data_IF_302418953613
#
_entry.id   IF_302418953613
#
_cell.length_a   1.000
_cell.length_b   1.000
_cell.length_c   1.000
_cell.angle_alpha   90.00
_cell.angle_beta   90.00
_cell.angle_gamma   90.00
#
_symmetry.space_group_name_H-M   'P 1'
#
loop_
_entity.id
_entity.type
_entity.pdbx_description
1 polymer ?
#
# COMPACT_ATOMS: atom_id res chain seq x y z
N UNK A 1 18.77 -11.97 -17.27
CA UNK A 1 17.53 -12.86 -17.42
C UNK A 1 17.45 -14.02 -18.14
N UNK A 2 17.29 -15.14 -17.37
CA UNK A 2 17.14 -16.46 -17.48
C UNK A 2 16.05 -17.01 -18.62
N UNK A 3 16.30 -18.25 -18.99
CA UNK A 3 15.61 -18.79 -20.51
C UNK A 3 13.95 -18.61 -19.51
N UNK A 4 14.38 -19.43 -18.21
CA UNK A 4 12.69 -19.81 -17.71
C UNK A 4 12.19 -18.80 -17.35
N UNK A 5 12.61 -17.28 -16.77
CA UNK A 5 11.97 -16.16 -16.25
C UNK A 5 11.40 -15.40 -17.75
N UNK A 6 11.89 -15.32 -19.06
CA UNK A 6 11.54 -15.29 -20.25
C UNK A 6 10.21 -16.04 -20.74
N UNK A 7 10.47 -17.50 -20.17
CA UNK A 7 9.22 -18.43 -20.46
C UNK A 7 8.10 -18.15 -19.88
N UNK A 8 8.41 -17.68 -18.84
CA UNK A 8 7.66 -17.37 -17.54
C UNK A 8 6.65 -16.24 -18.04
N UNK A 9 6.98 -15.18 -18.13
CA UNK A 9 6.54 -14.22 -18.94
C UNK A 9 5.50 -14.46 -19.78
N UNK A 10 5.97 -14.97 -20.80
CA UNK A 10 4.97 -15.56 -21.81
C UNK A 10 4.01 -16.37 -21.59
N UNK A 11 3.56 -17.83 -20.81
CA UNK A 11 3.36 -18.37 -20.24
C UNK A 11 2.21 -18.42 -19.58
N UNK A 12 3.21 -17.38 -17.82
CA UNK A 12 1.74 -16.95 -17.25
C UNK A 12 2.12 -15.33 -17.03
N UNK A 13 1.60 -14.56 -17.87
CA UNK A 13 2.49 -12.87 -17.43
C UNK A 13 1.01 -12.62 -16.33
N UNK A 14 1.65 -12.06 -15.77
CA UNK A 14 1.03 -11.23 -14.58
C UNK A 14 -0.02 -10.29 -14.65
N UNK A 15 -1.30 -10.56 -13.96
CA UNK A 15 -2.43 -9.75 -14.58
C UNK A 15 -2.36 -8.45 -14.61
N UNK A 16 -2.60 -7.26 -15.77
CA UNK A 16 -2.84 -5.90 -15.32
C UNK A 16 -3.92 -5.49 -14.10
N UNK A 17 -3.32 -4.78 -13.36
CA UNK A 17 -3.63 -4.23 -12.10
C UNK A 17 -4.92 -3.77 -12.70
N UNK A 18 -4.97 -2.41 -13.78
CA UNK A 18 -5.58 -1.76 -13.44
C UNK A 18 -6.85 -2.06 -14.40
N UNK A 19 -7.09 -3.77 -15.03
CA UNK A 19 -8.27 -4.25 -15.45
C UNK A 19 -9.28 -4.72 -14.03
N UNK A 20 -8.72 -5.05 -12.94
CA UNK A 20 -9.63 -4.92 -11.71
C UNK A 20 -10.58 -4.01 -11.86
N UNK A 21 -11.61 -4.13 -10.79
CA UNK A 21 -12.66 -2.98 -10.28
C UNK A 21 -12.57 -2.86 -8.44
N UNK A 22 -11.75 -4.05 -8.11
CA UNK A 22 -11.83 -4.01 -6.22
C UNK A 22 -10.39 -4.05 -5.63
N UNK A 23 -10.34 -2.57 -5.05
CA UNK A 23 -8.49 -2.47 -4.89
C UNK A 23 -8.42 -2.51 -3.43
N UNK A 24 -7.61 -3.04 -2.68
CA UNK A 24 -7.65 -3.07 -1.02
C UNK A 24 -5.57 -2.15 -1.06
N UNK A 25 -5.89 -0.83 -0.70
CA UNK A 25 -4.88 -0.92 -0.22
C UNK A 25 -4.29 -0.96 1.10
N UNK A 26 -2.99 -1.82 1.57
CA UNK A 26 -2.95 -1.93 3.01
C UNK A 26 -1.70 -1.08 3.52
N UNK A 27 -1.77 -0.24 4.06
CA UNK A 27 -0.39 0.86 4.73
C UNK A 27 -0.11 0.31 6.18
N UNK A 28 1.33 0.59 6.26
CA UNK A 28 1.47 0.50 8.12
C UNK A 28 0.32 1.41 8.85
N UNK A 29 1.11 2.63 8.64
CA UNK A 29 0.76 4.26 9.20
C UNK A 29 -0.55 4.59 8.38
N UNK A 30 -0.69 6.11 9.00
CA UNK A 30 -1.45 6.73 8.28
C UNK A 30 -0.47 7.70 7.64
N UNK A 31 -0.83 8.15 6.50
CA UNK A 31 0.34 8.39 5.23
C UNK A 31 0.55 7.37 4.43
N UNK A 32 1.63 6.50 4.86
CA UNK A 32 2.37 5.58 4.13
C UNK A 32 1.81 4.93 2.25
N UNK A 33 0.27 4.51 2.49
CA UNK A 33 -0.52 4.41 1.43
C UNK A 33 -0.68 5.65 0.66
N UNK A 34 -0.75 6.89 0.78
CA UNK A 34 -0.80 8.44 0.04
C UNK A 34 0.75 8.26 -0.38
N UNK A 35 1.57 8.38 0.40
CA UNK A 35 3.24 8.38 -0.24
C UNK A 35 3.50 6.96 -1.32
N UNK A 36 3.15 6.41 -0.77
CA UNK A 36 3.27 4.92 -1.77
C UNK A 36 2.76 4.85 -3.08
N UNK A 37 1.48 4.62 -2.69
CA UNK A 37 0.66 4.51 -4.16
C UNK A 37 -0.27 5.99 -4.06
N UNK A 38 -0.40 6.92 -4.06
CA UNK A 38 -1.34 7.76 -3.70
C UNK A 38 -2.25 8.09 -4.93
N UNK A 39 -1.36 8.82 -5.95
CA UNK A 39 -1.84 8.83 -7.31
C UNK A 39 -2.14 7.93 -7.93
N UNK A 40 -1.95 6.41 -7.66
CA UNK A 40 -2.80 5.65 -8.35
C UNK A 40 -3.97 5.63 -7.84
N UNK A 41 -4.31 5.37 -6.56
CA UNK A 41 -5.47 5.35 -5.82
C UNK A 41 -6.32 6.55 -6.19
N UNK A 42 -6.24 7.80 -6.06
CA UNK A 42 -6.92 8.97 -6.71
C UNK A 42 -7.30 8.65 -8.00
N UNK A 43 -6.24 8.27 -8.97
CA UNK A 43 -7.11 7.54 -10.53
C UNK A 43 -7.82 6.58 -10.36
N UNK A 44 -7.83 5.58 -9.53
CA UNK A 44 -8.49 4.31 -9.65
C UNK A 44 -9.70 5.04 -9.45
N UNK A 45 -9.85 5.66 -7.82
CA UNK A 45 -11.08 6.22 -7.62
C UNK A 45 -12.01 7.29 -8.31
N UNK A 46 -10.94 8.03 -9.22
CA UNK A 46 -11.67 9.06 -10.09
C UNK A 46 -12.49 8.19 -11.41
N UNK A 47 -11.80 6.63 -11.74
CA UNK A 47 -12.68 6.19 -12.56
C UNK A 47 -13.35 5.05 -12.20
N UNK A 48 -13.88 5.35 -11.19
CA UNK A 48 -15.15 4.78 -10.17
C UNK A 48 -14.73 3.22 -10.13
N UNK A 49 -13.78 2.82 -9.68
CA UNK A 49 -13.65 1.84 -9.29
C UNK A 49 -13.38 1.93 -7.66
N UNK A 50 -13.84 0.51 -6.97
CA UNK A 50 -13.91 0.65 -5.78
C UNK A 50 -12.68 0.27 -4.77
N UNK A 51 -12.52 1.34 -4.29
CA UNK A 51 -11.18 1.55 -3.86
C UNK A 51 -11.34 2.03 -2.27
N UNK A 52 -10.28 0.33 -1.30
CA UNK A 52 -10.63 0.57 0.12
C UNK A 52 -9.40 0.80 0.68
N UNK A 53 -9.21 1.91 2.01
CA UNK A 53 -7.80 1.67 2.41
C UNK A 53 -7.85 0.81 3.84
N UNK A 54 -6.74 0.43 4.21
CA UNK A 54 -6.40 -0.47 5.56
C UNK A 54 -5.52 0.23 6.20
N UNK A 55 -5.09 0.81 6.97
CA UNK A 55 -4.37 0.99 8.53
C UNK A 55 -3.90 0.13 9.07
N UNK A 56 -2.73 -0.05 9.03
CA UNK A 56 -2.80 -1.08 10.57
C UNK A 56 -2.34 -1.00 12.05
N UNK A 57 -1.65 0.16 11.77
CA UNK A 57 -0.62 0.53 12.93
C UNK A 57 -1.22 1.97 13.06
N UNK A 58 -1.20 2.46 14.35
CA UNK A 58 -1.76 3.84 14.61
C UNK A 58 -1.28 4.79 15.04
N UNK A 59 -0.01 4.61 14.48
CA UNK A 59 1.45 5.91 14.79
C UNK A 59 1.35 6.30 15.84
N UNK A 60 1.47 6.07 16.65
CA UNK A 60 1.14 6.97 18.34
C UNK A 60 2.47 7.51 18.44
N UNK A 61 3.71 6.90 18.07
CA UNK A 61 4.69 7.18 17.91
C UNK A 61 5.90 8.03 17.35
N UNK A 62 5.10 8.21 16.45
CA UNK A 62 5.34 9.15 15.33
C UNK A 62 5.13 10.98 15.62
N UNK A 63 6.29 10.64 16.75
CA UNK A 63 6.08 12.40 17.42
C UNK A 63 7.07 13.29 17.41
N UNK A 64 8.23 12.49 16.39
CA UNK A 64 8.90 13.64 15.92
C UNK A 64 8.80 14.72 15.52
N UNK A 65 8.12 15.42 14.72
CA UNK A 65 7.77 16.66 13.95
C UNK A 65 6.86 17.64 15.10
N UNK A 66 6.40 16.72 16.21
CA UNK A 66 5.14 17.76 16.60
C UNK A 66 5.98 18.97 17.43
N UNK A 67 5.54 20.01 17.16
CA UNK A 67 5.82 21.60 18.33
C UNK A 67 5.85 21.34 19.62
N UNK A 68 4.86 20.61 20.18
CA UNK A 68 4.37 20.05 21.35
C UNK A 68 4.09 19.23 21.75
N UNK A 69 4.36 18.78 23.16
CA UNK A 69 3.98 17.43 23.38
C UNK A 69 2.15 16.86 23.41
N UNK A 70 2.26 15.75 22.65
CA UNK A 70 0.84 15.15 22.39
C UNK A 70 0.92 13.45 23.25
N UNK A 71 -0.19 13.17 23.80
CA UNK A 71 0.01 11.62 24.03
C UNK A 71 -0.14 11.34 23.20
N UNK A 72 0.24 10.05 23.32
CA UNK A 72 0.20 9.05 21.80
C UNK A 72 -1.24 8.54 21.84
N UNK A 73 -2.16 8.44 22.87
CA UNK A 73 -3.59 7.82 22.56
C UNK A 73 -4.08 9.39 21.79
N UNK A 74 -3.82 10.96 22.02
CA UNK A 74 -4.33 11.69 21.48
C UNK A 74 -3.70 11.60 20.29
N UNK A 75 -2.05 11.59 20.22
CA UNK A 75 -1.68 11.61 18.48
C UNK A 75 -2.47 10.05 17.67
N UNK A 76 -2.56 9.13 18.04
CA UNK A 76 -2.70 8.16 17.63
C UNK A 76 -4.67 8.51 17.00
N UNK A 77 -5.29 9.26 17.76
CA UNK A 77 -6.80 9.42 17.12
C UNK A 77 -6.61 10.86 16.36
N UNK A 78 -5.70 11.49 16.57
CA UNK A 78 -5.48 12.91 15.36
C UNK A 78 -5.06 12.31 14.38
N UNK A 79 -3.88 11.14 14.34
CA UNK A 79 -3.53 10.63 12.53
C UNK A 79 -4.66 9.73 12.05
N UNK A 80 -5.49 9.40 12.72
CA UNK A 80 -6.64 8.85 11.79
C UNK A 80 -7.31 9.66 11.65
N UNK A 81 -7.57 10.97 12.07
CA UNK A 81 -8.56 12.23 11.38
C UNK A 81 -7.98 12.42 9.98
N UNK A 82 -6.65 12.39 10.13
CA UNK A 82 -5.55 12.83 9.42
C UNK A 82 -5.79 12.37 8.29
N UNK A 83 -5.20 10.67 8.08
CA UNK A 83 -5.89 9.51 7.25
C UNK A 83 -7.08 9.61 6.68
N UNK A 84 -8.48 9.85 7.33
CA UNK A 84 -9.35 9.96 6.90
C UNK A 84 -9.83 10.90 5.32
N UNK A 85 -9.25 12.55 6.53
CA UNK A 85 -9.28 13.86 5.25
C UNK A 85 -8.30 13.06 4.00
N UNK A 86 -7.14 12.65 4.42
CA UNK A 86 -6.06 12.50 3.07
C UNK A 86 -6.77 11.46 1.96
N UNK A 87 -7.63 10.42 2.85
CA UNK A 87 -8.52 9.26 1.76
C UNK A 87 -9.07 10.40 1.26
N UNK A 88 -9.94 11.14 1.71
CA UNK A 88 -11.26 11.86 1.12
C UNK A 88 -10.71 12.49 0.16
N UNK A 89 -9.53 13.30 -0.15
CA UNK A 89 -9.27 14.04 -0.82
C UNK A 89 -8.74 13.24 -2.34
N UNK A 90 -7.98 12.05 -1.96
CA UNK A 90 -7.70 11.40 -3.27
C UNK A 90 -9.07 10.39 -4.09
N UNK A 91 -10.20 10.93 -3.46
CA UNK A 91 -11.65 10.17 -3.70
C UNK A 91 -11.47 8.69 -3.31
N UNK A 92 -11.11 8.72 -2.12
CA UNK A 92 -11.34 7.28 -1.09
C UNK A 92 -11.99 7.16 0.15
N UNK A 93 -13.13 7.02 0.45
CA UNK A 93 -14.35 6.95 1.56
C UNK A 93 -14.40 5.87 2.05
N UNK A 94 -14.12 4.36 2.05
CA UNK A 94 -13.82 3.38 2.58
C UNK A 94 -12.14 3.26 3.24
N UNK A 95 -12.18 3.82 4.29
CA UNK A 95 -10.75 3.87 5.63
C UNK A 95 -11.05 2.81 6.31
N UNK A 96 -9.97 1.92 6.67
CA UNK A 96 -10.80 1.12 7.81
C UNK A 96 -9.73 0.95 8.61
N UNK A 97 -8.80 0.90 9.83
CA UNK A 97 -8.19 0.86 10.86
C UNK A 97 -8.45 -0.45 11.54
N UNK A 98 -6.95 -1.09 11.89
CA UNK A 98 -6.88 -2.01 12.73
C UNK A 98 -6.44 -1.71 14.05
N UNK A 99 -5.55 -0.42 14.00
CA UNK A 99 -5.58 0.30 15.58
C UNK A 99 -4.89 -0.61 16.19
N UNK A 100 -3.55 -1.40 15.52
CA UNK A 100 -2.53 -1.36 16.13
C UNK A 100 -1.60 -0.68 16.58
N UNK A 101 -0.58 -1.16 17.82
CA UNK A 101 0.22 0.09 18.45
C UNK A 101 1.99 -0.23 17.39
N UNK A 102 2.04 1.38 17.26
CA UNK A 102 3.37 1.28 16.69
C UNK A 102 4.90 0.83 17.21
N UNK A 103 5.64 0.59 16.54
CA UNK A 103 7.01 0.13 16.92
C UNK A 103 6.70 -1.11 17.09
N UNK A 104 6.29 -2.07 16.68
CA UNK A 104 6.57 -3.44 16.78
C UNK A 104 5.35 -3.91 17.84
N UNK A 105 4.77 -3.08 18.41
CA UNK A 105 4.30 -3.43 19.89
C UNK A 105 2.77 -4.44 19.85
N UNK A 106 2.67 -5.47 18.37
CA UNK A 106 1.66 -6.58 18.52
C UNK A 106 2.46 -7.75 18.06
N UNK A 107 1.12 -8.69 18.10
CA UNK A 107 1.87 -9.73 17.62
C UNK A 107 1.19 -10.14 16.21
N UNK A 108 2.36 -10.86 15.66
CA UNK A 108 2.28 -11.48 13.93
C UNK A 108 0.87 -11.80 13.66
N UNK A 109 0.32 -12.70 14.45
CA UNK A 109 -1.07 -13.12 14.58
C UNK A 109 -2.54 -12.27 14.81
N UNK A 110 -2.39 -11.59 15.38
CA UNK A 110 -3.31 -10.20 15.42
C UNK A 110 -3.35 -9.34 14.06
N UNK A 111 -2.13 -9.43 13.43
CA UNK A 111 -2.00 -8.11 12.37
C UNK A 111 -2.64 -9.20 11.50
N UNK A 112 -1.79 -10.59 10.86
CA UNK A 112 -2.32 -11.15 10.11
C UNK A 112 -4.25 -11.51 9.92
N UNK A 113 -4.33 -11.75 11.29
CA UNK A 113 -6.23 -12.07 11.44
C UNK A 113 -6.84 -10.80 11.25
N UNK A 114 -6.15 -9.43 11.70
CA UNK A 114 -6.92 -7.97 11.29
C UNK A 114 -6.90 -8.01 9.83
N UNK A 115 -5.90 -8.10 9.07
CA UNK A 115 -5.92 -8.11 7.78
C UNK A 115 -6.60 -8.79 6.41
N UNK A 116 -6.47 -10.30 7.35
CA UNK A 116 -7.18 -11.11 6.79
C UNK A 116 -8.83 -11.12 6.69
N UNK A 117 -9.48 -10.89 7.79
CA UNK A 117 -10.54 -10.40 8.20
C UNK A 117 -11.25 -9.52 7.47
N UNK A 118 -10.55 -8.18 7.04
CA UNK A 118 -10.63 -7.17 6.16
C UNK A 118 -10.33 -7.45 4.57
N UNK A 119 -9.60 -8.32 4.16
CA UNK A 119 -9.76 -8.87 2.83
C UNK A 119 -10.87 -10.07 2.83
N UNK A 120 -11.55 -10.73 3.72
CA UNK A 120 -12.30 -11.76 3.59
C UNK A 120 -13.80 -10.67 3.39
N UNK A 121 -14.16 -9.19 4.38
CA UNK A 121 -14.90 -8.34 4.48
C UNK A 121 -15.30 -7.70 2.97
N UNK A 122 -14.26 -6.86 2.39
CA UNK A 122 -14.31 -6.34 1.47
C UNK A 122 -13.76 -7.21 0.15
N UNK A 123 -13.54 -8.13 0.08
CA UNK A 123 -13.23 -9.17 -1.12
C UNK A 123 -12.74 -8.50 -2.14
N UNK A 124 -11.27 -8.09 -2.10
CA UNK A 124 -10.50 -7.20 -3.22
C UNK A 124 -10.44 -8.04 -4.33
N UNK A 125 -9.96 -7.86 -5.29
CA UNK A 125 -9.28 -8.42 -6.84
C UNK A 125 -7.74 -8.49 -6.31
N UNK A 126 -7.53 -6.93 -6.00
CA UNK A 126 -6.27 -6.32 -5.97
C UNK A 126 -5.75 -5.89 -5.26
N UNK A 127 -5.00 -6.84 -4.18
CA UNK A 127 -4.37 -6.07 -2.82
C UNK A 127 -3.17 -5.56 -2.97
N UNK A 128 -2.70 -4.45 -2.41
CA UNK A 128 -1.54 -3.54 -2.36
C UNK A 128 -0.86 -3.28 -1.32
N UNK A 129 0.32 -3.53 -1.29
CA UNK A 129 0.91 -3.06 0.18
C UNK A 129 2.49 -2.76 -0.19
N UNK A 130 3.36 -2.44 1.55
CA UNK A 130 4.33 -1.75 0.88
C UNK A 130 5.18 -2.73 0.76
N UNK A 131 6.51 -3.29 -0.53
CA UNK A 131 7.24 -4.09 -0.66
C UNK A 131 8.63 -4.96 0.33
N UNK A 132 8.28 -6.09 1.13
CA UNK A 132 9.11 -6.80 2.17
C UNK A 132 9.98 -7.21 1.68
N UNK A 133 10.70 -7.00 0.74
CA UNK A 133 11.91 -7.15 -0.11
C UNK A 133 12.81 -6.32 -0.64
N UNK A 134 12.52 -4.82 -0.22
CA UNK A 134 13.37 -3.40 -0.54
C UNK A 134 14.51 -3.88 0.89
N UNK A 135 15.59 -3.61 0.34
CA UNK A 135 16.97 -4.67 1.26
C UNK A 135 17.37 -3.07 2.78
N UNK A 136 16.96 -1.91 2.14
CA UNK A 136 17.38 -0.56 2.82
C UNK A 136 15.70 -0.13 3.60
N UNK A 137 14.25 -1.37 3.52
CA UNK A 137 13.74 -0.99 4.46
C UNK A 137 13.60 -1.69 5.80
N UNK A 138 14.21 -1.06 6.85
CA UNK A 138 14.36 -1.24 8.34
C UNK A 138 13.28 -1.15 8.92
N UNK A 139 11.65 -0.21 8.51
CA UNK A 139 10.95 -0.19 9.85
C UNK A 139 10.16 -1.52 9.92
N UNK A 140 10.25 -2.03 11.26
CA UNK A 140 9.67 -3.20 11.62
C UNK A 140 8.22 -3.45 11.09
N UNK A 141 7.61 -2.24 11.14
CA UNK A 141 5.59 -2.29 11.02
C UNK A 141 5.80 -2.69 9.21
N UNK A 142 6.55 -1.88 8.72
CA UNK A 142 6.92 -1.96 7.20
C UNK A 142 6.75 -3.35 6.49
N UNK A 143 7.67 -4.08 7.14
CA UNK A 143 8.10 -5.20 7.17
C UNK A 143 6.98 -6.39 7.34
N UNK A 144 6.82 -6.24 8.69
CA UNK A 144 5.82 -7.11 9.29
C UNK A 144 4.37 -6.55 8.05
N UNK A 145 3.86 -5.55 7.88
CA UNK A 145 2.71 -5.53 7.04
C UNK A 145 3.04 -5.86 6.05
N UNK A 146 3.84 -5.75 4.79
CA UNK A 146 4.55 -6.63 4.15
C UNK A 146 4.47 -7.73 3.37
N UNK A 147 4.82 -8.51 4.74
CA UNK A 147 4.93 -10.36 4.88
C UNK A 147 3.51 -10.72 5.26
N UNK A 148 2.76 -10.19 6.14
CA UNK A 148 1.67 -10.61 6.82
C UNK A 148 0.38 -10.39 5.49
N UNK A 149 0.41 -9.04 4.54
CA UNK A 149 -0.36 -9.05 3.08
C UNK A 149 0.22 -10.14 2.67
N UNK A 150 1.59 -10.38 2.35
CA UNK A 150 1.91 -11.39 1.30
C UNK A 150 1.42 -12.94 1.53
N UNK A 151 0.65 -13.26 2.62
CA UNK A 151 0.35 -14.37 2.93
C UNK A 151 -0.98 -14.66 2.95
N UNK A 152 -1.37 -13.27 3.30
CA UNK A 152 -3.11 -13.10 3.60
C UNK A 152 -3.91 -13.00 2.20
N UNK A 153 -3.07 -12.75 1.08
CA UNK A 153 -3.12 -12.59 -0.29
C UNK A 153 -3.18 -13.67 -0.75
N UNK A 154 -1.92 -14.67 -0.64
CA UNK A 154 -2.13 -15.80 -1.02
C UNK A 154 -3.14 -16.93 -0.42
N UNK A 155 -3.48 -16.82 0.74
CA UNK A 155 -4.38 -17.86 1.34
C UNK A 155 -5.83 -17.50 0.91
N UNK A 156 -5.69 -15.63 0.60
CA UNK A 156 -7.55 -15.33 0.03
C UNK A 156 -8.46 -16.15 -0.22
N UNK A 157 -8.26 -16.90 -1.22
CA UNK A 157 -9.27 -17.94 -1.89
C UNK A 157 -9.44 -19.64 -1.00
N UNK A 158 -8.76 -19.53 -0.20
CA UNK A 158 -8.73 -20.83 0.56
C UNK A 158 -10.06 -20.53 1.83
N UNK A 159 -11.15 -21.15 1.27
CA UNK A 159 -11.95 -20.73 2.41
C UNK A 159 -12.05 -21.40 3.41
N UNK A 160 -11.79 -22.61 3.66
CA UNK A 160 -11.11 -23.20 5.30
C UNK A 160 -10.24 -22.60 5.92
N UNK A 161 -9.08 -22.36 5.32
CA UNK A 161 -8.06 -22.11 5.61
C UNK A 161 -8.39 -20.51 6.36
N UNK A 162 -8.87 -19.66 5.51
CA UNK A 162 -9.19 -18.30 6.06
C UNK A 162 -10.53 -18.13 7.17
N UNK A 163 -11.28 -19.32 7.18
CA UNK A 163 -12.69 -19.56 8.70
C UNK A 163 -11.56 -19.86 9.39
N UNK A 164 -10.40 -20.81 9.85
CA UNK A 164 -9.27 -21.21 11.03
C UNK A 164 -8.97 -19.50 11.56
N UNK A 165 -8.70 -19.15 10.35
CA UNK A 165 -8.13 -17.26 10.85
C UNK A 165 -9.27 -16.37 11.18
N UNK A 166 -10.75 -16.66 11.42
CA UNK A 166 -11.84 -15.98 11.62
C UNK A 166 -12.37 -15.25 10.49
N UNK A 167 -12.02 -15.25 9.04
CA UNK A 167 -12.15 -14.56 8.16
C UNK A 167 -12.80 -15.30 6.79
N UNK A 168 -13.65 -14.43 6.10
CA UNK A 168 -14.11 -15.15 4.82
C UNK A 168 -13.19 -15.01 3.52
N UNK A 169 -13.28 -16.34 2.62
CA UNK A 169 -12.69 -16.03 1.46
C UNK A 169 -13.08 -15.21 0.62
N UNK A 170 -11.48 -14.17 0.09
CA UNK A 170 -12.13 -13.42 -1.04
C UNK A 170 -11.27 -13.72 -2.52
N UNK A 171 -11.89 -13.43 -3.85
CA UNK A 171 -11.73 -13.55 -4.25
C UNK A 171 -9.94 -12.96 -5.55
N UNK A 172 -8.86 -12.79 -4.36
CA UNK A 172 -7.82 -12.40 -4.88
C UNK A 172 -6.74 -12.63 -6.34
N UNK A 173 -6.70 -12.06 -6.83
CA UNK A 173 -6.08 -12.42 -8.32
C UNK A 173 -4.65 -11.49 -8.29
N UNK A 174 -4.33 -10.40 -7.49
CA UNK A 174 -3.48 -9.72 -7.99
C UNK A 174 -2.75 -8.97 -6.73
N UNK A 175 -1.49 -9.50 -6.29
CA UNK A 175 -0.67 -9.23 -4.71
C UNK A 175 0.52 -7.53 -5.53
N UNK A 176 0.45 -6.52 -5.33
CA UNK A 176 1.12 -5.26 -6.12
C UNK A 176 1.82 -4.60 -4.90
N UNK A 177 2.81 -5.24 -4.43
CA UNK A 177 3.84 -4.05 -3.98
C UNK A 177 4.19 -2.60 -4.27
N UNK A 178 4.17 -1.33 -3.67
CA UNK A 178 4.06 -0.25 -3.58
C UNK A 178 5.60 -0.12 -3.04
N UNK A 179 6.28 0.84 -3.50
CA UNK A 179 7.83 1.26 -2.64
C UNK A 179 8.63 0.39 -2.86
N UNK A 180 8.40 0.02 -4.07
CA UNK A 180 9.33 -1.62 -4.55
C UNK A 180 10.84 -0.66 -4.85
N UNK A 181 12.01 -1.29 -5.40
CA UNK A 181 13.07 -1.13 -6.20
C UNK A 181 12.91 -1.74 -7.53
N UNK A 182 11.98 -2.59 -7.93
CA UNK A 182 11.95 -3.81 -8.90
C UNK A 182 10.21 -3.90 -9.25
N UNK A 183 10.29 -2.17 -9.96
CA UNK A 183 8.16 -2.65 -10.60
C UNK A 183 8.81 -3.38 -11.71
N UNK A 184 7.22 -4.29 -11.85
CA UNK A 184 7.02 -4.83 -12.82
C UNK A 184 5.98 -4.29 -13.80
N UNK A 185 5.29 -3.42 -13.38
CA UNK A 185 4.18 -2.46 -13.87
C UNK A 185 4.23 -1.40 -13.18
N UNK A 186 3.36 -0.62 -14.60
CA UNK A 186 3.87 1.17 -14.23
C UNK A 186 2.22 1.56 -14.57
N UNK A 187 1.58 2.12 -13.67
CA UNK A 187 0.15 2.64 -13.23
C UNK A 187 0.26 4.48 -14.23
N UNK A 188 -0.20 4.86 -14.88
CA UNK A 188 0.09 6.33 -15.62
C UNK A 188 -1.15 6.97 -14.21
N UNK A 189 0.22 7.77 -13.81
CA UNK A 189 -0.20 8.82 -13.07
C UNK A 189 -0.52 10.80 -13.84
N UNK A 190 -0.29 10.75 -14.82
CA UNK A 190 -0.59 11.77 -15.10
C UNK A 190 -1.56 12.80 -14.33
N UNK A 191 -1.72 14.34 -13.95
CA UNK A 191 -2.48 14.62 -13.69
C UNK A 191 -3.03 14.44 -11.89
N UNK A 192 -2.28 13.65 -11.49
CA UNK A 192 -2.85 13.20 -10.14
C UNK A 192 -1.47 12.77 -9.01
N UNK A 193 -0.03 13.25 -9.86
CA UNK A 193 0.98 13.70 -8.28
C UNK A 193 0.50 14.71 -8.05
N UNK A 194 -0.41 16.02 -8.03
CA UNK A 194 -0.14 16.72 -7.50
C UNK A 194 -1.06 16.73 -6.45
N UNK A 195 -2.10 16.23 -6.63
CA UNK A 195 -3.62 15.80 -6.09
C UNK A 195 -3.21 14.54 -4.96
N UNK A 196 -2.06 13.95 -4.97
CA UNK A 196 -1.43 13.09 -4.03
C UNK A 196 -0.56 13.74 -3.50
N UNK A 197 0.57 14.84 -3.44
CA UNK A 197 1.28 15.60 -2.55
C UNK A 197 -0.13 16.71 -1.82
N UNK A 198 -0.76 17.06 -2.21
CA UNK A 198 -2.20 17.86 -1.43
C UNK A 198 -2.35 17.39 -0.73
N UNK A 199 -3.04 15.61 -1.01
CA UNK A 199 -3.44 14.68 0.07
C UNK A 199 -2.55 14.72 1.46
N UNK A 200 -1.27 14.33 1.33
CA UNK A 200 -0.52 14.19 1.99
C UNK A 200 -0.24 15.60 3.09
N UNK A 201 0.55 16.12 2.58
CA UNK A 201 1.19 18.00 3.12
C UNK A 201 -0.18 19.17 3.64
N UNK A 202 -1.31 18.65 3.07
CA UNK A 202 -2.72 19.04 3.89
C UNK A 202 -3.59 18.75 4.47
N UNK A 203 -3.34 17.41 4.73
CA UNK A 203 -3.94 16.80 6.00
C UNK A 203 -2.88 15.80 6.59
N UNK A 204 -1.85 14.86 6.70
CA UNK A 204 -0.83 14.59 7.68
C UNK A 204 0.24 15.97 8.27
N UNK A 205 -0.89 16.93 9.00
CA UNK A 205 -0.28 18.30 9.72
C UNK A 205 0.85 17.52 10.83
N UNK A 206 0.35 16.60 11.03
CA UNK A 206 0.90 16.25 12.93
C UNK A 206 2.07 15.58 11.82
N UNK A 207 2.77 15.07 11.30
CA UNK A 207 3.93 14.30 10.26
C UNK A 207 4.65 15.46 9.47
N UNK A 208 4.05 16.52 8.81
CA UNK A 208 3.91 17.41 7.92
C UNK A 208 3.98 18.58 8.11
N UNK A 209 4.11 19.45 8.84
CA UNK A 209 4.01 20.69 9.67
C UNK A 209 4.48 21.72 9.07
N UNK A 210 3.70 23.33 8.89
CA UNK A 210 4.56 24.05 7.83
C UNK A 210 6.01 24.26 8.25
N UNK A 211 6.62 24.12 6.90
CA UNK A 211 8.07 24.11 6.81
C UNK A 211 9.01 23.71 7.33
N UNK A 212 8.31 22.15 7.44
CA UNK A 212 9.15 21.05 7.88
C UNK A 212 9.88 20.74 6.59
N UNK A 213 11.32 20.29 6.80
CA UNK A 213 12.22 19.86 5.51
C UNK A 213 12.22 18.89 4.96
N UNK A 214 11.37 17.76 6.03
CA UNK A 214 10.75 16.51 5.23
C UNK A 214 9.91 16.55 4.44
N UNK A 215 8.76 17.43 4.15
CA UNK A 215 8.01 17.58 3.54
C UNK A 215 8.49 18.50 1.82
N UNK A 216 9.52 18.71 2.13
CA UNK A 216 10.12 18.99 0.79
C UNK A 216 11.12 18.04 0.26
N UNK A 217 11.82 17.48 0.86
CA UNK A 217 12.38 16.15 0.49
C UNK A 217 11.44 15.30 0.26
N UNK A 218 10.58 14.76 0.49
CA UNK A 218 9.54 13.76 0.14
C UNK A 218 8.50 14.19 -1.29
N UNK A 219 8.21 15.36 -1.22
CA UNK A 219 7.56 15.99 -2.33
C UNK A 219 8.36 15.78 -3.58
N UNK A 220 9.53 16.15 -3.30
CA UNK A 220 10.77 15.68 -4.73
C UNK A 220 11.22 14.72 -5.01
N UNK A 221 11.16 13.65 -3.77
CA UNK A 221 11.36 12.19 -4.31
C UNK A 221 10.11 11.77 -4.48
N UNK A 222 8.87 11.83 -4.54
CA UNK A 222 7.67 11.82 -5.35
C UNK A 222 7.82 11.95 -7.06
N UNK A 223 7.80 13.10 -6.84
CA UNK A 223 8.10 13.81 -8.45
C UNK A 223 9.35 13.38 -9.12
N UNK A 224 10.05 12.93 -8.38
CA UNK A 224 11.35 12.44 -9.70
C UNK A 224 11.14 10.76 -9.27
N UNK A 225 10.48 10.77 -8.87
CA UNK A 225 9.85 9.16 -9.04
C UNK A 225 8.97 8.57 -10.12
N UNK A 226 8.07 9.33 -10.01
CA UNK A 226 6.75 9.34 -10.85
C UNK A 226 7.56 9.86 -12.64
N UNK A 227 8.24 10.93 -12.29
CA UNK A 227 8.57 11.45 -13.37
C UNK A 227 10.04 9.89 -14.10
N UNK A 228 10.81 9.49 -13.19
CA UNK A 228 11.49 8.32 -13.96
C UNK A 228 10.76 7.13 -14.28
N UNK A 229 9.71 6.75 -13.47
CA UNK A 229 9.14 5.76 -13.91
C UNK A 229 7.98 5.98 -15.26
N UNK A 230 7.56 7.26 -15.42
CA UNK A 230 6.66 7.08 -16.71
C UNK A 230 7.76 7.47 -17.57
N UNK A 231 9.04 8.01 -17.49
CA UNK A 231 10.10 7.59 -19.00
C UNK A 231 10.19 6.32 -18.55
N UNK A 232 10.43 5.62 -18.24
CA UNK A 232 10.48 3.36 -18.20
C UNK A 232 9.48 3.53 -18.54
N UNK A 233 7.61 4.14 -18.66
CA UNK A 233 6.63 3.00 -19.09
C UNK A 233 6.30 4.31 -20.20
N UNK A 234 7.07 5.33 -20.81
CA UNK A 234 6.52 6.03 -21.56
C UNK A 234 5.17 6.39 -21.36
N UNK A 235 4.59 7.13 -20.13
CA UNK A 235 3.45 7.41 -19.80
C UNK A 235 3.33 8.73 -19.23
N UNK A 236 4.24 9.73 -19.51
CA UNK A 236 4.49 10.59 -18.86
C UNK A 236 4.90 11.08 -17.46
N UNK A 237 3.94 10.63 -16.14
CA UNK A 237 4.15 10.45 -14.71
C UNK A 237 3.59 9.27 -14.36
N UNK A 238 4.04 7.81 -13.84
CA UNK A 238 3.95 6.74 -13.52
C UNK A 238 4.40 6.56 -11.93
N UNK A 239 3.21 5.84 -11.29
CA UNK A 239 3.65 4.91 -10.43
C UNK A 239 4.49 3.33 -10.56
N UNK A 240 4.82 2.73 -9.77
CA UNK A 240 5.62 1.38 -10.11
C UNK A 240 5.16 0.42 -9.63
N UNK A 241 4.87 -0.78 -9.52
CA UNK A 241 4.52 -1.67 -8.82
C UNK A 241 5.27 -3.08 -9.25
N UNK A 242 5.79 -3.34 -8.06
CA UNK A 242 5.80 -5.42 -7.97
C UNK A 242 4.96 -5.86 -8.32
N UNK A 243 3.88 -6.30 -9.42
CA UNK A 243 3.10 -7.32 -8.59
C UNK A 243 3.09 -8.73 -9.79
N UNK A 244 2.29 -9.33 -8.62
CA UNK A 244 2.46 -10.87 -8.50
C UNK A 244 0.83 -11.26 -8.85
N UNK A 245 0.33 -12.18 -10.02
CA UNK A 245 -0.65 -13.16 -10.00
C UNK A 245 -0.84 -14.30 -9.47
N UNK A 246 -1.59 -14.68 -9.34
CA UNK A 246 -2.10 -16.40 -8.52
C UNK A 246 -0.69 -17.30 -8.99
N UNK A 247 -0.24 -17.11 -9.90
CA UNK A 247 0.62 -18.38 -10.64
C UNK A 247 2.18 -17.76 -9.93
N UNK A 248 2.43 -16.60 -10.26
CA UNK A 248 3.71 -16.20 -9.13
C UNK A 248 3.67 -16.27 -8.16
N UNK A 249 2.46 -15.89 -7.00
CA UNK A 249 2.54 -16.15 -5.54
C UNK A 249 2.83 -18.00 -5.17
N UNK A 250 3.02 -18.94 -5.97
CA UNK A 250 3.18 -20.25 -5.73
C UNK A 250 4.07 -20.72 -6.56
N UNK A 251 5.38 -21.08 -5.85
CA UNK A 251 6.36 -22.33 -6.52
C UNK A 251 7.04 -21.79 -7.75
N UNK A 252 7.36 -20.30 -7.85
CA UNK A 252 7.84 -20.08 -9.28
C UNK A 252 9.22 -18.92 -8.89
N UNK A 253 10.35 -19.58 -8.50
CA UNK A 253 11.17 -18.74 -7.67
C UNK A 253 11.74 -17.29 -8.47
N UNK A 254 12.01 -17.64 -9.80
CA UNK A 254 12.22 -17.00 -11.18
C UNK A 254 10.94 -15.71 -10.96
N UNK A 255 10.02 -15.72 -10.85
CA UNK A 255 9.52 -14.51 -10.82
C UNK A 255 9.04 -13.81 -9.53
N UNK A 256 9.84 -13.99 -8.61
CA UNK A 256 9.99 -13.48 -7.63
C UNK A 256 11.50 -12.13 -7.55
N UNK A 257 11.70 -12.23 -8.71
CA UNK A 257 13.47 -11.52 -9.20
C UNK A 257 13.01 -10.84 -10.04
#
# INVERSE_FOLDING_TARGET
MSIVSLALKLAAPTPKIESFQRFLFIGPHPDDIEIGAGATASKLASEGKNVCFLVCIDGRYGDANLQSHVSPEDLAALRREEAEKSAAALGVHDVRFLGLTDGGFYTRDELFRGIARVIGEFKPEVVLAPDPCVTSECHIDHLNVGECVRRAAYLAPYGNIMAGYGAASAPVKALAYYMTAKPTQYVKTTGYVDRQLDAIFQNHISQFPPGCGDAKAISLYIRLRAADFGLRSLKGSAEGFRVLGVTQMHCLPEAGN
#
